data_IF_654827432233
#
_entry.id   IF_654827432233
#
_cell.length_a   1.000
_cell.length_b   1.000
_cell.length_c   1.000
_cell.angle_alpha   90.00
_cell.angle_beta   90.00
_cell.angle_gamma   90.00
#
_symmetry.space_group_name_H-M   'P 1'
#
loop_
_entity.id
_entity.type
_entity.pdbx_description
1 polymer ?
#
# COMPACT_ATOMS: atom_id res chain seq x y z
N UNK A 1 -5.51 12.20 -5.06
CA UNK A 1 -6.17 13.24 -4.25
C UNK A 1 -5.64 13.41 -2.95
N UNK A 2 -5.93 14.38 -1.87
CA UNK A 2 -5.39 15.39 -0.45
C UNK A 2 -7.31 15.48 -0.15
N UNK A 3 -7.22 14.72 1.11
CA UNK A 3 -8.19 15.50 1.75
C UNK A 3 -8.41 16.37 2.78
N UNK A 4 -8.39 17.35 2.85
CA UNK A 4 -8.23 18.78 4.02
C UNK A 4 -9.39 18.46 4.95
N UNK A 5 -9.67 18.09 6.09
CA UNK A 5 -10.71 18.50 6.89
C UNK A 5 -10.21 19.90 7.77
N UNK A 6 -11.34 20.60 7.47
CA UNK A 6 -11.07 21.94 8.80
C UNK A 6 -12.38 22.78 8.45
N UNK A 7 -12.63 23.37 9.56
CA UNK A 7 -13.89 24.63 9.42
C UNK A 7 -13.43 25.76 9.56
N UNK A 8 -12.02 26.28 9.25
CA UNK A 8 -11.60 27.88 9.19
C UNK A 8 -11.73 28.19 8.09
N UNK A 9 -11.63 29.14 7.62
CA UNK A 9 -11.69 30.50 6.42
C UNK A 9 -10.57 30.05 5.62
N UNK A 10 -9.49 29.74 6.38
CA UNK A 10 -8.17 30.05 5.72
C UNK A 10 -8.10 28.63 4.77
N UNK A 11 -9.48 27.85 4.58
CA UNK A 11 -9.06 26.30 4.02
C UNK A 11 -8.40 26.51 2.70
N UNK A 12 -9.30 27.20 1.53
CA UNK A 12 -8.69 27.74 0.34
C UNK A 12 -7.08 28.13 -0.15
N UNK A 13 -7.12 28.58 1.07
CA UNK A 13 -5.31 29.04 1.37
C UNK A 13 -4.59 27.71 0.91
N UNK A 14 -4.83 26.94 2.46
CA UNK A 14 -4.23 25.81 2.46
C UNK A 14 -4.43 24.57 1.29
N UNK A 15 -5.52 24.58 1.01
CA UNK A 15 -5.56 23.61 0.05
C UNK A 15 -5.07 23.92 -1.11
N UNK A 16 -4.56 25.18 -1.57
CA UNK A 16 -4.32 25.64 -2.93
C UNK A 16 -2.43 25.56 -2.80
N UNK A 17 -1.99 25.99 -1.40
CA UNK A 17 -0.61 25.61 -0.90
C UNK A 17 0.02 24.40 -1.17
N UNK A 18 -0.89 23.21 -0.57
CA UNK A 18 -0.69 22.01 -0.84
C UNK A 18 -1.13 21.54 -2.01
N UNK A 19 -1.89 22.38 -3.17
CA UNK A 19 -2.01 21.33 -4.32
C UNK A 19 -1.06 21.78 -5.18
N UNK A 20 -0.27 23.17 -5.42
CA UNK A 20 0.77 23.82 -6.18
C UNK A 20 2.44 22.73 -5.58
N UNK A 21 2.43 22.45 -4.30
CA UNK A 21 3.11 22.00 -3.58
C UNK A 21 3.77 20.62 -3.77
N UNK A 22 2.17 19.58 -4.05
CA UNK A 22 2.09 18.70 -4.12
C UNK A 22 2.12 17.83 -5.52
N UNK A 23 1.06 18.46 -6.45
CA UNK A 23 0.76 18.04 -7.53
C UNK A 23 -0.49 17.34 -7.65
N UNK A 24 -0.71 17.03 -6.19
CA UNK A 24 -1.97 16.24 -6.21
C UNK A 24 -3.59 17.50 -6.21
N UNK A 25 -4.16 17.20 -6.55
CA UNK A 25 -6.04 17.52 -6.29
C UNK A 25 -6.65 17.24 -4.69
N UNK A 26 -6.35 18.44 -4.03
CA UNK A 26 -7.07 18.94 -2.92
C UNK A 26 -8.16 19.30 -2.65
N UNK A 27 -9.16 18.47 -2.01
CA UNK A 27 -10.68 18.69 -1.52
C UNK A 27 -10.44 19.24 -0.42
N UNK A 28 -11.89 20.13 0.00
CA UNK A 28 -11.64 19.82 1.61
C UNK A 28 -13.11 20.18 2.18
N UNK A 29 -12.87 19.46 3.27
CA UNK A 29 -14.39 19.18 3.72
C UNK A 29 -14.50 19.89 5.22
N UNK A 30 -15.19 20.38 5.61
CA UNK A 30 -15.79 21.27 6.23
C UNK A 30 -16.19 20.82 8.04
N UNK A 31 -16.04 19.40 8.17
CA UNK A 31 -16.53 18.45 8.80
C UNK A 31 -15.73 16.83 9.09
N UNK A 32 -16.16 16.75 10.13
CA UNK A 32 -15.89 15.40 9.86
C UNK A 32 -16.74 14.21 9.36
N UNK A 33 -17.86 14.61 9.52
CA UNK A 33 -19.47 13.72 8.98
C UNK A 33 -18.80 13.66 7.45
N UNK A 34 -18.57 14.94 6.92
CA UNK A 34 -18.60 15.17 5.62
C UNK A 34 -17.62 14.48 4.75
N UNK A 35 -15.95 14.89 5.40
CA UNK A 35 -15.11 13.99 5.14
C UNK A 35 -15.18 12.43 5.35
N UNK A 36 -15.88 11.49 6.27
CA UNK A 36 -16.30 10.58 6.50
C UNK A 36 -16.99 9.71 5.46
N UNK A 37 -17.78 10.94 4.62
CA UNK A 37 -18.93 10.38 3.93
C UNK A 37 -18.27 10.20 2.67
N UNK A 38 -17.20 11.05 2.29
CA UNK A 38 -15.95 10.93 1.24
C UNK A 38 -14.90 9.57 1.06
N UNK A 39 -14.84 9.45 2.41
CA UNK A 39 -13.76 8.35 2.71
C UNK A 39 -14.61 6.83 2.45
N UNK A 40 -15.64 7.10 2.45
CA UNK A 40 -16.38 5.86 1.74
C UNK A 40 -16.83 5.48 0.51
N UNK A 41 -16.33 6.65 -0.56
CA UNK A 41 -16.74 6.79 -1.89
C UNK A 41 -15.65 6.87 -2.53
N UNK A 42 -14.48 7.45 -1.86
CA UNK A 42 -13.11 7.94 -2.60
C UNK A 42 -12.05 7.28 -2.05
N UNK A 43 -11.14 7.01 -2.70
CA UNK A 43 -9.46 6.93 -2.21
C UNK A 43 -8.55 8.25 -2.51
N UNK A 44 -7.67 8.46 -1.04
CA UNK A 44 -6.80 9.53 -0.82
C UNK A 44 -5.77 9.14 -0.53
N UNK A 45 -4.85 9.56 -1.12
CA UNK A 45 -3.04 9.60 -0.42
C UNK A 45 -2.77 9.84 0.78
N UNK A 46 -3.66 10.99 1.06
CA UNK A 46 -3.42 11.86 2.66
C UNK A 46 -4.56 12.34 3.19
N UNK A 47 -4.94 12.27 4.28
CA UNK A 47 -6.26 13.19 4.28
C UNK A 47 -5.73 13.67 5.81
N UNK A 48 -5.78 15.27 5.52
CA UNK A 48 -5.41 16.88 6.43
C UNK A 48 -6.51 16.53 7.78
N UNK A 49 -6.29 16.43 8.66
CA UNK A 49 -6.58 16.51 9.99
C UNK A 49 -6.54 17.69 10.83
N UNK A 50 -7.72 19.04 10.87
CA UNK A 50 -7.12 20.04 11.38
C UNK A 50 -7.10 19.60 13.14
N UNK A 51 -6.08 19.64 14.27
CA UNK A 51 -6.30 19.62 15.32
C UNK A 51 -7.62 19.94 16.12
N UNK A 52 -8.19 21.51 15.73
CA UNK A 52 -9.61 21.84 16.16
C UNK A 52 -10.51 20.98 16.02
N UNK A 53 -10.61 19.86 14.90
CA UNK A 53 -12.03 19.67 14.32
C UNK A 53 -12.22 18.32 15.42
N UNK A 54 -10.80 17.79 15.48
CA UNK A 54 -10.48 16.45 16.30
C UNK A 54 -11.07 16.73 18.19
N UNK A 55 -10.77 18.03 18.43
CA UNK A 55 -11.59 17.94 19.56
C UNK A 55 -12.96 18.84 19.75
N UNK A 56 -13.16 19.03 18.79
CA UNK A 56 -14.32 19.59 18.57
C UNK A 56 -15.47 18.83 18.16
N UNK A 57 -15.35 17.79 17.53
CA UNK A 57 -16.25 16.79 16.96
C UNK A 57 -15.63 15.26 17.17
N UNK A 58 -15.35 15.01 18.88
CA UNK A 58 -14.65 14.04 19.54
C UNK A 58 -15.60 12.29 18.67
N UNK A 59 -16.55 12.44 18.74
CA UNK A 59 -17.80 11.01 18.33
C UNK A 59 -17.43 10.60 16.94
N UNK A 60 -17.32 11.77 16.04
CA UNK A 60 -17.04 11.43 14.34
C UNK A 60 -15.53 11.11 14.25
N UNK A 61 -14.55 11.01 15.11
CA UNK A 61 -13.00 10.65 14.26
C UNK A 61 -13.74 8.94 14.20
N UNK A 62 -13.61 8.43 15.14
CA UNK A 62 -13.77 6.75 14.89
C UNK A 62 -14.63 6.53 13.77
N UNK A 63 -15.66 7.14 13.01
CA UNK A 63 -16.23 6.80 12.31
C UNK A 63 -15.61 7.48 10.95
N UNK A 64 -14.91 8.51 10.73
CA UNK A 64 -14.04 9.11 9.61
C UNK A 64 -13.15 8.04 9.78
N UNK A 65 -11.82 7.78 11.20
CA UNK A 65 -10.69 6.92 10.99
C UNK A 65 -10.81 5.16 10.31
N UNK A 66 -11.94 4.72 10.50
CA UNK A 66 -12.16 3.43 10.21
C UNK A 66 -12.65 3.21 8.45
N UNK A 67 -12.65 4.70 8.01
CA UNK A 67 -12.40 5.00 6.41
C UNK A 67 -11.59 5.47 5.97
N UNK A 68 -10.52 5.75 6.42
CA UNK A 68 -9.32 6.32 5.88
C UNK A 68 -8.57 5.14 4.63
N UNK A 69 -8.86 3.86 4.82
CA UNK A 69 -8.20 2.98 3.85
C UNK A 69 -6.99 2.67 4.04
N UNK A 70 -6.22 3.21 2.67
CA UNK A 70 -4.65 3.35 2.32
C UNK A 70 -4.40 4.61 2.68
N UNK A 71 -5.24 6.10 3.32
CA UNK A 71 -4.38 6.88 3.10
C UNK A 71 -3.85 7.33 4.73
N UNK A 72 -2.81 8.25 4.46
CA UNK A 72 -2.08 8.55 5.73
C UNK A 72 -2.63 9.43 6.67
N UNK A 73 -3.28 9.92 7.26
CA UNK A 73 -3.56 10.79 8.68
C UNK A 73 -2.72 11.56 8.92
N UNK A 74 -2.81 12.96 8.68
CA UNK A 74 -1.84 14.39 9.29
C UNK A 74 -2.61 14.69 9.61
N UNK A 75 -2.30 15.03 11.58
CA UNK A 75 -3.08 15.87 12.24
C UNK A 75 -1.96 17.14 12.32
N UNK A 76 -2.69 18.42 12.12
CA UNK A 76 -2.05 19.42 11.95
C UNK A 76 -2.73 20.58 12.89
N UNK A 77 -2.20 21.71 13.53
CA UNK A 77 -2.86 23.11 13.99
C UNK A 77 -2.93 24.05 13.15
N UNK A 78 -4.05 23.90 12.36
CA UNK A 78 -4.30 25.35 11.22
C UNK A 78 -4.68 26.28 11.84
N UNK A 79 -4.49 26.36 12.94
CA UNK A 79 -4.91 27.96 13.68
C UNK A 79 -3.35 28.46 13.81
N UNK A 80 -2.28 27.74 14.33
CA UNK A 80 -0.97 27.73 14.16
C UNK A 80 0.26 27.94 13.42
N UNK A 81 -0.08 26.96 12.16
CA UNK A 81 0.60 26.60 11.42
C UNK A 81 0.73 27.33 10.27
N UNK A 82 1.87 27.47 9.95
CA UNK A 82 1.86 28.58 8.41
C UNK A 82 1.96 27.69 7.55
N UNK A 83 1.76 27.95 6.41
CA UNK A 83 1.31 27.05 4.81
C UNK A 83 2.83 26.37 4.44
N UNK A 84 4.14 26.85 4.69
CA UNK A 84 4.75 26.29 4.47
C UNK A 84 5.44 24.81 5.47
N UNK A 85 5.13 25.12 6.53
CA UNK A 85 5.26 24.06 7.71
C UNK A 85 3.92 22.97 7.43
N UNK A 86 2.48 23.19 7.10
CA UNK A 86 1.59 22.62 6.66
C UNK A 86 2.22 21.58 5.63
N UNK A 87 2.70 22.31 4.16
CA UNK A 87 3.05 21.68 3.07
C UNK A 87 4.34 20.73 3.40
N UNK A 88 5.51 21.05 4.18
CA UNK A 88 6.49 20.05 4.94
C UNK A 88 5.81 18.95 5.11
N UNK A 89 4.74 18.88 6.05
CA UNK A 89 4.54 17.51 7.25
C UNK A 89 3.90 16.66 5.95
N UNK A 90 2.82 17.81 5.77
CA UNK A 90 2.42 16.37 4.76
C UNK A 90 3.09 15.49 3.72
N UNK A 91 3.68 16.43 3.38
CA UNK A 91 4.90 16.14 2.09
C UNK A 91 5.71 14.85 2.84
N UNK A 92 6.24 15.08 4.05
CA UNK A 92 7.34 13.95 4.51
C UNK A 92 6.32 12.91 5.08
N UNK A 93 5.03 12.89 5.50
CA UNK A 93 3.92 11.85 5.72
C UNK A 93 4.13 10.82 4.27
N UNK A 94 3.43 11.75 3.41
CA UNK A 94 3.21 10.77 1.92
C UNK A 94 4.59 10.57 2.06
N UNK A 95 5.90 11.09 1.68
CA UNK A 95 7.26 10.47 1.43
C UNK A 95 7.24 9.43 2.35
N UNK A 96 7.32 8.80 3.28
CA UNK A 96 7.42 8.10 3.84
C UNK A 96 6.20 6.92 3.58
N UNK A 97 4.82 7.20 3.42
CA UNK A 97 4.32 5.92 2.82
C UNK A 97 4.62 5.30 1.34
N UNK A 98 4.71 6.16 0.92
CA UNK A 98 5.39 5.44 -0.18
C UNK A 98 6.72 4.85 -0.23
N UNK A 99 7.41 4.74 0.73
CA UNK A 99 8.86 4.08 0.92
C UNK A 99 8.33 2.99 1.54
N UNK A 100 7.50 2.71 2.59
CA UNK A 100 6.99 1.98 3.83
C UNK A 100 6.41 0.86 2.43
N UNK A 101 5.10 1.53 1.48
CA UNK A 101 4.76 0.77 0.49
C UNK A 101 5.92 0.00 -0.21
N UNK A 102 6.64 0.57 -0.68
CA UNK A 102 7.82 -0.28 -1.90
C UNK A 102 8.41 -0.83 -1.23
N UNK A 103 8.74 -0.54 -0.09
CA UNK A 103 9.52 -1.74 1.14
C UNK A 103 8.75 -3.15 1.54
N UNK A 104 7.70 -2.70 1.69
CA UNK A 104 6.56 -4.24 1.99
C UNK A 104 6.20 -4.62 0.68
N UNK A 105 5.59 -4.06 -0.44
CA UNK A 105 5.43 -4.32 -2.11
C UNK A 105 7.10 -5.65 -2.33
N UNK A 106 8.34 -5.34 -2.11
CA UNK A 106 9.37 -5.65 -2.16
C UNK A 106 9.16 -6.74 -1.15
N UNK A 107 9.27 -7.16 0.35
CA UNK A 107 9.29 -7.57 1.39
C UNK A 107 8.51 -9.18 0.94
N UNK A 108 6.63 -8.96 0.45
CA UNK A 108 6.13 -9.48 -0.40
C UNK A 108 6.43 -9.83 -1.47
N UNK A 109 6.95 -9.52 -2.22
CA UNK A 109 7.46 -10.66 -3.57
C UNK A 109 8.51 -11.26 -3.32
N UNK A 110 9.78 -11.24 -2.48
CA UNK A 110 11.19 -11.79 -1.40
C UNK A 110 10.44 -12.96 -1.02
N UNK A 111 9.49 -12.93 -0.35
CA UNK A 111 8.44 -14.02 0.67
C UNK A 111 7.67 -15.16 -0.09
N UNK A 112 7.16 -14.25 -1.26
CA UNK A 112 6.42 -15.12 -2.51
C UNK A 112 7.44 -16.09 -3.08
N UNK A 113 8.88 -15.38 -3.43
CA UNK A 113 9.90 -16.27 -4.27
C UNK A 113 10.67 -16.59 -3.61
N UNK A 114 11.15 -16.55 -2.11
CA UNK A 114 11.37 -17.94 -1.64
C UNK A 114 10.83 -19.18 -1.29
N UNK A 115 9.56 -19.05 -1.27
CA UNK A 115 8.18 -20.26 -1.13
C UNK A 115 7.99 -20.87 -1.91
N UNK A 116 7.98 -19.97 -3.58
CA UNK A 116 8.23 -20.92 -4.27
C UNK A 116 9.42 -21.89 -4.65
N UNK A 117 10.60 -21.14 -4.69
CA UNK A 117 11.95 -22.05 -4.54
C UNK A 117 11.72 -23.01 -4.09
N UNK A 118 11.26 -22.99 -2.83
CA UNK A 118 11.53 -23.99 -1.97
C UNK A 118 10.52 -25.46 -2.19
N UNK A 119 9.12 -25.04 -3.19
CA UNK A 119 8.25 -25.73 -3.35
C UNK A 119 9.00 -26.53 -4.81
N UNK A 120 9.35 -25.57 -5.39
CA UNK A 120 10.34 -25.99 -6.86
C UNK A 120 11.15 -26.74 -6.44
N UNK A 121 12.05 -26.86 -5.55
CA UNK A 121 12.88 -27.67 -4.98
C UNK A 121 12.86 -28.84 -4.30
N UNK A 122 11.91 -29.01 -3.60
CA UNK A 122 11.42 -30.04 -3.12
C UNK A 122 10.46 -30.89 -4.50
N UNK A 123 9.92 -30.18 -5.78
CA UNK A 123 9.22 -30.96 -6.70
C UNK A 123 10.13 -31.75 -7.52
N UNK A 124 11.21 -30.93 -7.98
CA UNK A 124 12.68 -31.38 -7.94
C UNK A 124 13.11 -32.61 -8.06
N UNK A 125 12.84 -32.93 -6.75
CA UNK A 125 13.59 -33.71 -5.65
C UNK A 125 12.83 -34.95 -6.10
N UNK A 126 11.76 -34.59 -5.93
CA UNK A 126 10.37 -35.93 -5.54
C UNK A 126 11.02 -36.30 -7.47
N UNK A 127 11.15 -35.90 -8.49
CA UNK A 127 11.13 -36.04 -9.87
C UNK A 127 11.97 -37.09 -9.50
N UNK A 128 13.38 -36.85 -9.38
CA UNK A 128 14.50 -37.46 -9.39
C UNK A 128 14.38 -38.60 -8.52
N UNK A 129 13.82 -38.08 -7.25
CA UNK A 129 13.62 -39.56 -6.35
C UNK A 129 12.52 -40.86 -7.07
N UNK A 130 11.59 -39.80 -7.69
CA UNK A 130 10.85 -41.28 -8.26
C UNK A 130 11.83 -41.62 -9.72
N UNK A 131 12.60 -41.15 -10.16
CA UNK A 131 13.32 -41.37 -11.47
C UNK A 131 14.45 -42.79 -10.87
N UNK A 132 14.88 -42.28 -9.57
CA UNK A 132 15.95 -43.50 -9.06
C UNK A 132 15.19 -44.34 -8.64
N UNK A 133 14.05 -45.04 -8.72
CA UNK A 133 13.65 -46.35 -8.53
C UNK A 133 13.67 -47.28 -9.31
N UNK A 134 14.12 -48.50 -9.05
CA UNK A 134 13.97 -49.55 -10.38
C UNK A 134 12.65 -49.97 -10.10
N UNK A 135 12.65 -50.19 -11.74
CA UNK A 135 11.37 -50.70 -12.21
C UNK A 135 10.22 -49.61 -12.25
N UNK A 136 10.47 -48.45 -12.80
CA UNK A 136 9.63 -47.47 -13.21
C UNK A 136 9.19 -47.68 -14.37
N UNK A 137 7.66 -47.90 -15.09
CA UNK A 137 7.44 -48.01 -16.11
C UNK A 137 7.81 -46.88 -17.40
N UNK A 138 7.75 -47.13 -18.19
CA UNK A 138 8.71 -45.99 -19.23
C UNK A 138 7.95 -44.94 -19.69
N UNK A 139 6.38 -45.56 -19.65
CA UNK A 139 5.62 -43.92 -19.15
C UNK A 139 5.34 -43.19 -18.28
N UNK A 140 5.59 -43.56 -17.19
CA UNK A 140 6.07 -42.84 -16.19
C UNK A 140 7.11 -41.91 -16.13
N UNK A 141 8.21 -42.76 -16.46
CA UNK A 141 9.76 -41.98 -16.13
C UNK A 141 9.42 -40.59 -17.49
N UNK A 142 8.65 -40.81 -18.94
CA UNK A 142 8.29 -39.77 -19.91
C UNK A 142 7.66 -38.65 -19.04
N UNK A 143 6.84 -39.22 -18.15
CA UNK A 143 5.93 -37.61 -17.63
C UNK A 143 6.72 -36.82 -16.65
N UNK A 144 7.51 -37.62 -15.93
CA UNK A 144 8.42 -37.41 -14.40
C UNK A 144 9.46 -36.48 -15.32
N UNK A 145 10.51 -37.04 -16.28
CA UNK A 145 10.83 -36.10 -17.13
C UNK A 145 10.60 -34.49 -17.72
N UNK A 146 9.03 -34.94 -18.53
CA UNK A 146 8.22 -33.89 -18.96
C UNK A 146 8.30 -33.00 -17.29
N UNK A 147 7.65 -33.21 -16.31
CA UNK A 147 7.51 -32.66 -15.27
C UNK A 147 8.73 -31.79 -14.67
N UNK A 148 10.02 -32.62 -14.83
CA UNK A 148 11.18 -32.27 -14.14
C UNK A 148 11.79 -30.92 -15.13
N UNK A 149 11.38 -30.95 -16.22
CA UNK A 149 11.90 -29.95 -17.77
C UNK A 149 11.16 -28.71 -17.33
N UNK A 150 9.65 -28.83 -16.86
CA UNK A 150 8.28 -27.77 -16.46
C UNK A 150 8.97 -27.16 -15.36
N UNK A 151 9.23 -28.00 -14.84
CA UNK A 151 10.03 -27.32 -12.85
C UNK A 151 10.91 -26.17 -13.09
N UNK A 152 12.07 -26.64 -14.00
CA UNK A 152 13.06 -25.97 -14.12
C UNK A 152 13.03 -24.40 -15.08
N UNK A 153 12.06 -25.10 -15.92
CA UNK A 153 11.55 -23.70 -16.60
C UNK A 153 10.55 -22.62 -16.11
N UNK A 154 9.72 -22.79 -15.20
CA UNK A 154 9.19 -21.72 -13.94
C UNK A 154 10.32 -21.18 -13.14
N UNK A 155 11.32 -22.70 -12.42
CA UNK A 155 12.45 -21.75 -12.01
C UNK A 155 13.43 -20.89 -12.38
N UNK A 156 13.79 -21.16 -13.91
CA UNK A 156 14.44 -19.75 -14.66
C UNK A 156 14.01 -18.60 -14.64
N UNK A 157 12.38 -18.80 -14.71
CA UNK A 157 11.24 -17.79 -15.01
C UNK A 157 11.34 -16.84 -13.64
N UNK A 158 11.61 -17.69 -12.36
CA UNK A 158 11.40 -16.92 -10.89
C UNK A 158 13.06 -16.56 -11.02
N UNK A 159 13.85 -16.40 -11.29
CA UNK A 159 15.50 -15.91 -10.96
C UNK A 159 15.50 -14.81 -11.78
N UNK A 160 14.94 -14.28 -13.28
CA UNK A 160 15.01 -13.18 -14.09
C UNK A 160 13.66 -12.26 -13.38
N UNK A 161 13.18 -12.17 -12.62
CA UNK A 161 12.35 -11.20 -11.51
C UNK A 161 13.25 -10.48 -10.55
#
# INVERSE_FOLDING_TARGET
>A
MILLVTPIDRANKCARALQENMGEEVVVAESLRQAATWLRSDSYLAVVLDQHILETEPDEIDTAMQHLGTAIPVQVNLAISGLDRLVREVRAAVERRKREELGARRAVAGALHSQLNDTLTALLLHCELALGVAGVPSAAAQQLHSAHTLIKKIRAQLETV
#
